data_IF_934215754242
#
_entry.id   IF_934215754242
#
_cell.length_a   1.000
_cell.length_b   1.000
_cell.length_c   1.000
_cell.angle_alpha   90.00
_cell.angle_beta   90.00
_cell.angle_gamma   90.00
#
_symmetry.space_group_name_H-M   'P 1'
#
loop_
_entity.id
_entity.type
_entity.pdbx_description
1 polymer ?
#
# COMPACT_ATOMS: atom_id res chain seq x y z
N UNK A 1 21.22 24.95 37.05
CA UNK A 1 20.27 25.76 35.60
C UNK A 1 21.38 24.94 34.25
N UNK A 2 22.73 24.53 34.36
CA UNK A 2 23.74 24.06 33.80
C UNK A 2 23.31 22.56 33.93
N UNK A 3 22.96 22.08 34.41
CA UNK A 3 22.78 20.92 34.38
C UNK A 3 21.35 19.98 34.02
N UNK A 4 20.51 20.99 33.72
CA UNK A 4 19.19 20.96 33.07
C UNK A 4 19.22 21.44 31.82
N UNK A 5 20.13 21.94 30.93
CA UNK A 5 20.64 22.41 29.83
C UNK A 5 20.87 21.17 29.30
N UNK A 6 22.04 20.63 29.83
CA UNK A 6 22.55 19.44 28.97
C UNK A 6 21.86 18.06 28.88
N UNK A 7 21.01 17.95 29.91
CA UNK A 7 19.64 16.99 29.64
C UNK A 7 18.41 17.14 28.52
N UNK A 8 17.97 18.14 28.72
CA UNK A 8 17.31 18.78 27.88
C UNK A 8 18.07 18.91 26.18
N UNK A 9 19.35 18.82 26.55
CA UNK A 9 19.92 18.63 24.95
C UNK A 9 20.82 16.81 24.01
N UNK A 10 20.90 16.25 25.36
CA UNK A 10 21.04 14.81 24.85
C UNK A 10 19.70 14.05 24.70
N UNK A 11 18.78 14.65 25.72
CA UNK A 11 17.16 13.97 25.09
C UNK A 11 16.64 14.46 23.14
N UNK A 12 16.92 15.43 23.28
CA UNK A 12 16.73 16.12 21.67
C UNK A 12 17.52 15.31 20.74
N UNK A 13 19.12 15.69 20.86
CA UNK A 13 20.23 14.58 20.27
C UNK A 13 19.39 13.02 20.26
N UNK A 14 18.66 12.35 21.06
CA UNK A 14 18.07 11.05 20.77
C UNK A 14 17.26 10.72 19.91
N UNK A 15 15.76 11.42 19.56
CA UNK A 15 15.24 11.89 18.68
C UNK A 15 14.90 11.41 16.79
N UNK A 16 16.55 12.28 16.47
CA UNK A 16 17.01 12.46 15.31
C UNK A 16 17.39 11.01 14.90
N UNK A 17 18.02 10.18 15.86
CA UNK A 17 18.08 8.36 15.07
C UNK A 17 17.15 7.75 14.74
N UNK A 18 16.16 8.07 14.81
CA UNK A 18 14.89 7.04 14.18
C UNK A 18 14.46 6.81 13.13
N UNK A 19 15.18 8.16 12.03
CA UNK A 19 14.96 7.94 10.37
C UNK A 19 16.22 7.13 9.91
N UNK A 20 15.62 5.59 10.30
CA UNK A 20 15.82 4.69 9.42
C UNK A 20 15.78 4.84 8.07
N UNK A 21 16.81 4.63 7.40
CA UNK A 21 16.68 4.85 5.77
C UNK A 21 15.88 3.49 5.21
N UNK A 22 14.47 3.91 4.93
CA UNK A 22 13.73 2.64 4.36
C UNK A 22 14.36 2.89 3.13
N UNK A 23 14.91 1.74 2.79
CA UNK A 23 15.40 1.84 1.00
C UNK A 23 14.29 0.19 0.71
N UNK A 24 14.23 0.20 -0.82
CA UNK A 24 13.55 -1.14 -1.26
C UNK A 24 14.49 -1.64 -1.40
N UNK A 25 14.42 -3.42 -1.11
CA UNK A 25 16.06 -3.79 -1.70
C UNK A 25 16.39 -4.08 -2.81
N UNK A 26 17.85 -4.01 -2.83
CA UNK A 26 18.34 -3.95 -4.23
C UNK A 26 18.07 -4.93 -5.07
N UNK A 27 18.35 -6.32 -4.40
CA UNK A 27 17.74 -7.56 -5.05
C UNK A 27 16.55 -8.62 -4.64
N UNK A 28 15.24 -8.93 -4.92
CA UNK A 28 14.87 -9.68 -4.56
C UNK A 28 14.81 -11.47 -5.53
N UNK A 29 15.28 -12.20 -4.67
CA UNK A 29 15.81 -13.50 -5.12
C UNK A 29 14.84 -14.39 -6.20
N UNK A 30 15.06 -14.78 -7.19
CA UNK A 30 14.17 -15.31 -8.13
C UNK A 30 13.63 -15.69 -7.74
N UNK A 31 13.62 -17.49 -7.12
CA UNK A 31 13.64 -18.81 -6.37
C UNK A 31 12.45 -18.29 -5.48
N UNK A 32 12.13 -17.35 -4.78
CA UNK A 32 10.99 -16.80 -3.60
C UNK A 32 9.58 -17.00 -4.55
N UNK A 33 8.22 -17.56 -3.70
CA UNK A 33 7.32 -18.00 -3.96
C UNK A 33 6.26 -16.65 -3.32
N UNK A 34 4.90 -17.27 -4.47
CA UNK A 34 4.23 -16.05 -4.11
C UNK A 34 3.79 -15.41 -2.53
N UNK A 35 3.62 -16.77 -1.50
CA UNK A 35 3.21 -16.88 -0.13
C UNK A 35 4.39 -15.97 0.28
N UNK A 36 5.76 -16.59 -0.17
CA UNK A 36 7.21 -16.23 0.80
C UNK A 36 7.16 -14.44 0.21
N UNK A 37 6.80 -14.06 -0.90
CA UNK A 37 7.07 -12.14 -0.97
C UNK A 37 6.29 -11.97 -0.23
N UNK A 38 4.83 -12.41 -0.36
CA UNK A 38 4.07 -11.49 0.47
C UNK A 38 3.84 -11.86 2.24
N UNK A 39 4.76 -12.32 2.22
CA UNK A 39 5.50 -12.86 4.09
C UNK A 39 6.51 -11.79 4.68
N UNK A 40 7.42 -11.13 2.94
CA UNK A 40 8.32 -9.97 3.67
C UNK A 40 7.62 -9.37 3.32
N UNK A 41 6.77 -8.96 2.52
CA UNK A 41 5.79 -7.02 2.03
C UNK A 41 5.17 -7.11 3.68
N UNK A 42 4.31 -7.96 4.19
CA UNK A 42 3.87 -7.63 5.58
C UNK A 42 5.10 -7.64 6.99
N UNK A 43 6.00 -8.02 6.69
CA UNK A 43 6.66 -8.07 7.73
C UNK A 43 7.95 -6.64 7.62
N UNK A 44 7.62 -6.37 6.10
CA UNK A 44 8.54 -5.48 5.86
C UNK A 44 7.96 -3.86 6.39
N UNK A 45 6.14 -3.97 6.05
CA UNK A 45 5.29 -3.27 6.76
C UNK A 45 5.18 -2.72 7.82
N UNK A 46 5.14 -4.17 8.64
CA UNK A 46 5.70 -4.23 10.26
C UNK A 46 6.61 -3.42 10.77
N UNK A 47 7.69 -3.17 9.90
CA UNK A 47 8.82 -2.94 10.66
C UNK A 47 8.85 -1.54 10.21
N UNK A 48 7.78 -0.75 9.68
CA UNK A 48 8.06 0.45 8.87
C UNK A 48 8.31 0.41 7.34
N UNK A 49 9.14 -0.08 6.91
CA UNK A 49 9.49 0.23 5.65
C UNK A 49 8.54 -0.43 4.46
N UNK A 50 7.56 0.48 4.31
CA UNK A 50 7.05 0.44 3.74
C UNK A 50 7.57 0.65 1.62
N UNK A 51 8.63 1.46 1.51
CA UNK A 51 9.19 1.06 -0.03
C UNK A 51 9.62 -0.46 0.27
N UNK A 52 10.16 -1.26 1.01
CA UNK A 52 10.08 -3.09 0.47
C UNK A 52 9.01 -3.20 0.83
N UNK A 53 8.08 -3.49 0.96
CA UNK A 53 6.72 -3.66 1.13
C UNK A 53 6.12 -3.76 -0.28
N UNK A 54 5.81 -2.24 -0.48
CA UNK A 54 5.98 -2.65 -2.15
C UNK A 54 6.53 -3.19 -2.98
N UNK A 55 7.98 -3.24 -2.89
CA UNK A 55 8.65 -3.66 -4.57
C UNK A 55 8.55 -5.26 -3.94
N UNK A 56 8.05 -5.65 -2.48
CA UNK A 56 7.79 -7.11 -2.56
C UNK A 56 6.50 -7.26 -3.14
N UNK A 57 5.39 -6.96 -3.08
CA UNK A 57 3.93 -6.66 -3.80
C UNK A 57 4.51 -6.51 -4.96
N UNK A 58 4.75 -6.01 -5.65
CA UNK A 58 5.23 -5.55 -7.31
C UNK A 58 5.80 -6.59 -7.77
N UNK A 59 7.23 -7.26 -6.93
CA UNK A 59 7.21 -8.78 -7.77
C UNK A 59 6.74 -9.62 -7.82
N UNK A 60 5.61 -9.85 -6.66
CA UNK A 60 4.43 -10.69 -6.84
C UNK A 60 3.67 -10.22 -8.40
N UNK A 61 3.09 -9.26 -8.43
CA UNK A 61 2.98 -9.03 -9.91
C UNK A 61 3.70 -9.21 -11.02
N UNK A 62 5.07 -8.91 -10.75
CA UNK A 62 5.61 -9.52 -12.09
C UNK A 62 6.23 -10.92 -12.37
N UNK A 63 5.91 -11.91 -11.24
CA UNK A 63 6.32 -13.02 -11.64
C UNK A 63 5.07 -13.84 -11.26
N UNK A 64 3.93 -13.92 -10.87
CA UNK A 64 2.49 -14.38 -10.75
C UNK A 64 1.31 -13.63 -11.35
N UNK A 65 1.47 -12.47 -11.80
CA UNK A 65 0.36 -11.76 -11.95
C UNK A 65 -0.42 -12.64 -13.20
N UNK A 66 0.07 -13.38 -13.75
CA UNK A 66 -0.90 -14.13 -14.69
C UNK A 66 -2.12 -15.30 -13.47
N UNK A 67 -1.64 -15.19 -12.32
CA UNK A 67 -2.27 -15.93 -11.21
C UNK A 67 -3.13 -14.49 -10.89
N UNK A 68 -4.69 -15.07 -11.13
CA UNK A 68 -5.60 -13.94 -10.96
C UNK A 68 -5.94 -13.04 -9.31
N UNK A 69 -5.28 -14.63 -8.65
CA UNK A 69 -5.46 -14.83 -7.37
C UNK A 69 -4.92 -13.69 -6.39
N UNK A 70 -3.25 -14.19 -6.99
CA UNK A 70 -1.88 -13.30 -6.96
C UNK A 70 -2.10 -11.80 -7.40
N UNK A 71 -2.27 -11.77 -8.34
CA UNK A 71 -2.61 -10.83 -8.99
C UNK A 71 -3.46 -9.12 -7.99
N UNK A 72 -4.75 -9.69 -8.25
CA UNK A 72 -5.63 -8.93 -6.72
C UNK A 72 -5.09 -8.58 -5.44
N UNK A 73 -4.84 -9.60 -5.11
CA UNK A 73 -4.04 -9.65 -3.60
C UNK A 73 -2.80 -8.70 -3.64
N UNK A 74 -1.64 -8.92 -4.58
CA UNK A 74 -0.29 -7.90 -4.63
C UNK A 74 -0.96 -6.55 -4.83
N UNK A 75 -1.69 -6.17 -6.26
CA UNK A 75 -2.64 -5.03 -6.61
C UNK A 75 -3.54 -3.94 -5.35
N UNK A 76 -3.89 -5.03 -4.53
CA UNK A 76 -4.94 -4.46 -3.42
C UNK A 76 -4.10 -4.01 -2.26
N UNK A 77 -3.09 -4.68 -2.05
CA UNK A 77 -1.48 -4.40 -1.32
C UNK A 77 -1.39 -3.04 -1.21
N UNK A 78 -0.76 -3.22 -2.67
CA UNK A 78 -0.62 -1.15 -3.00
C UNK A 78 -1.23 -0.15 -2.87
N UNK A 79 -2.56 -0.65 -3.45
CA UNK A 79 -3.25 0.12 -3.29
C UNK A 79 -3.69 0.89 -2.12
N UNK A 80 -3.86 -0.14 -0.91
CA UNK A 80 -3.99 -0.22 0.27
C UNK A 80 -3.05 0.75 1.41
N UNK A 81 -1.52 0.64 0.92
CA UNK A 81 -0.29 1.63 1.47
C UNK A 81 -0.83 2.71 0.90
N UNK A 82 -1.06 2.96 -0.64
CA UNK A 82 -0.90 4.78 -0.85
C UNK A 82 -2.24 5.04 -0.35
N UNK A 83 -3.32 4.73 0.25
CA UNK A 83 -4.55 4.88 1.41
C UNK A 83 -4.07 5.22 2.40
N UNK A 84 -3.17 4.57 3.27
CA UNK A 84 -2.34 4.70 4.52
C UNK A 84 -1.13 5.90 3.91
N UNK A 85 -0.74 6.09 2.97
CA UNK A 85 0.23 7.08 2.90
C UNK A 85 -0.94 8.38 2.14
N UNK A 86 -2.53 8.45 2.35
CA UNK A 86 -2.86 9.30 1.98
C UNK A 86 -2.60 9.76 0.44
N UNK A 87 -2.51 9.18 -0.39
CA UNK A 87 -2.04 9.31 -1.70
C UNK A 87 -3.37 8.75 -3.11
N UNK A 88 -3.91 9.55 -2.47
CA UNK A 88 -5.64 9.32 -2.43
C UNK A 88 -5.83 9.22 -4.14
N UNK A 89 -4.38 10.36 -5.03
CA UNK A 89 -4.93 10.42 -6.30
C UNK A 89 -4.40 9.49 -7.28
N UNK A 90 -2.84 8.68 -6.21
CA UNK A 90 -2.19 7.42 -6.94
C UNK A 90 -3.60 6.22 -6.50
N UNK A 91 -3.98 6.15 -5.36
CA UNK A 91 -4.74 4.99 -4.65
C UNK A 91 -6.14 4.98 -5.49
N UNK A 92 -7.08 5.78 -6.58
CA UNK A 92 -8.42 5.69 -6.91
C UNK A 92 -8.08 5.22 -7.81
N UNK A 93 -7.21 5.12 -9.08
CA UNK A 93 -7.42 4.47 -10.02
C UNK A 93 -6.28 2.76 -9.92
N UNK A 94 -5.89 2.59 -9.32
CA UNK A 94 -5.50 1.14 -9.00
C UNK A 94 -7.01 -0.05 -7.52
N UNK A 95 -7.65 1.08 -6.91
CA UNK A 95 -8.87 0.40 -6.63
C UNK A 95 -9.95 0.18 -7.41
N UNK A 96 -10.08 0.97 -8.50
CA UNK A 96 -11.00 0.74 -9.78
C UNK A 96 -10.66 -0.10 -10.69
N UNK A 97 -9.40 -0.54 -11.09
CA UNK A 97 -9.07 -1.55 -11.49
C UNK A 97 -8.97 -2.75 -11.09
N UNK A 98 -9.08 -3.04 -9.39
CA UNK A 98 -8.82 -3.95 -8.62
C UNK A 98 -10.66 -4.22 -9.27
N UNK A 99 -11.66 -3.26 -9.00
CA UNK A 99 -13.06 -3.57 -8.08
C UNK A 99 -13.61 -3.89 -9.84
N UNK A 100 -12.64 -3.42 -10.93
CA UNK A 100 -13.19 -3.90 -12.47
C UNK A 100 -13.03 -5.27 -12.96
N UNK A 101 -11.80 -5.98 -12.45
CA UNK A 101 -11.23 -7.30 -12.18
C UNK A 101 -12.68 -7.90 -12.03
N UNK A 102 -13.52 -7.67 -10.68
CA UNK A 102 -14.49 -8.32 -10.37
C UNK A 102 -15.65 -8.18 -11.39
N UNK A 103 -15.79 -7.02 -11.34
CA UNK A 103 -17.11 -6.57 -12.69
C UNK A 103 -16.54 -7.67 -13.59
N UNK A 104 -15.66 -8.31 -14.51
CA UNK A 104 -15.12 -9.05 -15.07
C UNK A 104 -15.22 -10.65 -14.89
N UNK A 105 -15.31 -10.52 -13.86
CA UNK A 105 -15.51 -12.33 -13.11
C UNK A 105 -16.77 -12.85 -13.22
N UNK A 106 -17.14 -13.14 -14.18
CA UNK A 106 -18.23 -13.73 -14.70
C UNK A 106 -18.91 -15.60 -13.83
N UNK A 107 -17.67 -15.80 -13.11
CA UNK A 107 -17.49 -16.95 -12.70
C UNK A 107 -17.40 -17.09 -11.34
N UNK A 108 -16.77 -15.90 -10.48
CA UNK A 108 -17.08 -15.81 -9.12
C UNK A 108 -15.73 -16.30 -8.30
N UNK A 109 -14.52 -16.83 -9.21
CA UNK A 109 -13.42 -17.22 -8.89
C UNK A 109 -12.25 -16.70 -7.62
N UNK A 110 -12.61 -15.19 -8.04
CA UNK A 110 -12.07 -14.43 -7.48
C UNK A 110 -12.12 -14.05 -6.09
N UNK A 111 -11.40 -13.95 -4.74
CA UNK A 111 -11.25 -13.71 -3.43
C UNK A 111 -11.95 -12.76 -3.57
N UNK A 112 -13.48 -13.08 -2.88
CA UNK A 112 -14.28 -11.89 -2.41
C UNK A 112 -13.69 -10.86 -1.39
N UNK A 113 -12.73 -11.19 -0.67
CA UNK A 113 -12.10 -10.65 0.59
C UNK A 113 -11.97 -9.50 -0.19
N UNK A 114 -10.78 -9.16 -1.59
CA UNK A 114 -10.20 -7.86 -1.57
C UNK A 114 -11.44 -7.39 -2.58
N UNK A 115 -12.51 -7.35 -2.69
CA UNK A 115 -13.46 -6.52 -3.09
C UNK A 115 -13.72 -6.03 -2.59
N UNK A 116 -14.68 -6.66 -1.49
CA UNK A 116 -14.81 -6.41 0.03
C UNK A 116 -14.15 -4.95 0.68
N UNK A 117 -12.32 -4.98 0.93
CA UNK A 117 -11.50 -4.42 1.26
C UNK A 117 -11.01 -3.12 0.66
N UNK A 118 -11.17 -3.47 -1.28
CA UNK A 118 -11.29 -1.85 -1.69
C UNK A 118 -12.31 -1.04 -2.17
N UNK A 119 -13.75 -1.47 -1.82
CA UNK A 119 -14.77 -0.43 -1.51
C UNK A 119 -14.48 -0.24 -0.33
N UNK A 120 -14.11 -0.19 0.89
CA UNK A 120 -13.57 -0.45 1.84
C UNK A 120 -12.71 0.92 2.16
N UNK A 121 -11.74 0.63 0.99
CA UNK A 121 -10.52 1.55 0.81
C UNK A 121 -11.13 3.03 -0.06
N UNK A 122 -11.58 2.72 -1.07
CA UNK A 122 -12.22 3.63 -1.72
C UNK A 122 -13.23 4.82 -0.75
N UNK A 123 -13.98 3.91 0.19
CA UNK A 123 -15.03 4.57 0.95
C UNK A 123 -14.56 5.81 1.86
N UNK A 124 -12.85 4.91 1.74
CA UNK A 124 -12.14 6.15 2.97
C UNK A 124 -11.76 7.99 2.29
N UNK A 125 -11.79 7.91 1.06
CA UNK A 125 -10.97 8.67 0.31
C UNK A 125 -12.01 9.99 0.23
N UNK A 126 -11.26 11.01 0.98
CA UNK A 126 -12.16 12.11 0.51
C UNK A 126 -13.06 12.67 -0.58
N UNK A 127 -14.35 12.91 -0.35
CA UNK A 127 -15.32 13.73 -1.46
C UNK A 127 -14.63 14.38 -2.34
N UNK A 128 -13.75 15.53 -2.12
CA UNK A 128 -13.02 16.15 -3.43
C UNK A 128 -12.17 15.27 -4.12
N UNK A 129 -11.12 14.00 -3.57
CA UNK A 129 -10.35 14.01 -4.37
C UNK A 129 -10.97 12.54 -5.19
N UNK A 130 -12.48 12.63 -4.93
CA UNK A 130 -13.03 11.43 -5.69
C UNK A 130 -13.75 12.34 -6.93
N UNK A 131 -13.80 13.81 -6.91
CA UNK A 131 -14.69 14.77 -7.76
C UNK A 131 -13.36 15.22 -8.65
N UNK A 132 -12.28 15.69 -8.09
CA UNK A 132 -10.86 15.59 -8.51
C UNK A 132 -10.59 14.62 -9.72
N UNK A 133 -10.65 13.14 -9.15
CA UNK A 133 -10.51 12.31 -9.97
C UNK A 133 -11.77 11.57 -10.78
N UNK A 134 -12.73 12.34 -11.02
CA UNK A 134 -13.55 12.01 -11.91
C UNK A 134 -14.32 10.90 -11.37
N UNK A 135 -14.67 10.40 -10.22
CA UNK A 135 -14.84 9.43 -9.89
C UNK A 135 -16.79 9.84 -9.35
N UNK A 136 -17.04 11.25 -8.55
CA UNK A 136 -18.13 11.79 -8.49
C UNK A 136 -18.15 13.09 -9.02
N UNK A 137 -19.44 13.29 -9.69
CA UNK A 137 -19.38 14.57 -10.25
C UNK A 137 -19.68 15.72 -8.77
N UNK A 138 -18.91 16.86 -9.36
CA UNK A 138 -19.57 18.31 -8.43
C UNK A 138 -20.37 18.32 -8.20
N UNK A 139 -21.05 18.64 -7.35
CA UNK A 139 -22.50 19.49 -6.69
C UNK A 139 -22.90 20.27 -7.28
N UNK A 140 -23.86 20.37 -7.98
CA UNK A 140 -24.35 21.68 -8.93
C UNK A 140 -24.61 23.03 -8.04
N UNK A 141 -23.73 24.07 -8.48
CA UNK A 141 -24.20 25.01 -7.73
C UNK A 141 -25.69 25.56 -7.92
#
# INVERSE_FOLDING_TARGET
MKRTIYFAGILLALIFFVTGCQSAPKDIPQNLSAEELINLAQSSYDSGNVKAAQAYYEAIIIRYGDQMDKLVEAEYEIAHLKIKQKKWQQAIPDLQRILSYYEADATGVLPSAFKKLAELDMAKVPEKELIEAGVLEAPAL
#
